data_IF_341472870752
#
_entry.id   IF_341472870752
#
_cell.length_a   1.000
_cell.length_b   1.000
_cell.length_c   1.000
_cell.angle_alpha   90.00
_cell.angle_beta   90.00
_cell.angle_gamma   90.00
#
_symmetry.space_group_name_H-M   'P 1'
#
loop_
_entity.id
_entity.type
_entity.pdbx_description
1 polymer ?
#
# COMPACT_ATOMS: atom_id res chain seq x y z
N UNK A 1 30.15 1.54 -22.39
CA UNK A 1 29.32 2.68 -22.92
C UNK A 1 28.62 2.46 -24.50
N UNK A 2 27.40 1.98 -24.76
CA UNK A 2 27.02 2.34 -26.71
C UNK A 2 26.78 3.78 -26.33
N UNK A 3 27.65 4.29 -27.84
CA UNK A 3 27.62 5.46 -28.16
C UNK A 3 26.05 5.85 -28.49
N UNK A 4 26.26 7.47 -29.41
CA UNK A 4 24.77 8.06 -29.89
C UNK A 4 24.18 7.17 -31.25
N UNK A 5 25.67 6.89 -32.00
CA UNK A 5 25.12 5.70 -32.86
C UNK A 5 24.08 4.53 -33.13
N UNK A 6 24.29 4.31 -31.59
CA UNK A 6 23.33 2.81 -31.22
C UNK A 6 22.05 3.22 -30.55
N UNK A 7 20.90 3.70 -30.73
CA UNK A 7 20.39 4.64 -29.81
C UNK A 7 19.02 3.37 -29.02
N UNK A 8 18.76 2.26 -29.71
CA UNK A 8 18.59 1.21 -29.99
C UNK A 8 18.85 0.19 -28.34
N UNK A 9 20.38 0.19 -28.38
CA UNK A 9 20.82 -0.69 -27.42
C UNK A 9 21.35 0.37 -26.69
N UNK A 10 21.43 1.53 -25.97
CA UNK A 10 21.55 2.05 -25.35
C UNK A 10 20.30 2.64 -24.51
N UNK A 11 18.56 2.23 -25.38
CA UNK A 11 17.11 2.31 -24.44
C UNK A 11 17.39 1.14 -23.79
N UNK A 12 17.81 0.03 -24.64
CA UNK A 12 17.81 -1.50 -23.56
C UNK A 12 18.59 -1.23 -22.86
N UNK A 13 19.92 -1.39 -22.29
CA UNK A 13 20.34 -0.17 -21.35
C UNK A 13 19.95 0.19 -20.42
N UNK A 14 19.33 1.09 -20.20
CA UNK A 14 18.15 1.70 -19.81
C UNK A 14 17.03 0.98 -19.26
N UNK A 15 16.54 0.30 -19.46
CA UNK A 15 15.68 -0.24 -19.49
C UNK A 15 16.36 -1.53 -18.06
N UNK A 16 17.17 -2.31 -18.58
CA UNK A 16 17.84 -3.38 -17.70
C UNK A 16 18.11 -2.67 -16.59
N UNK A 17 18.88 -1.17 -16.25
CA UNK A 17 18.77 -0.80 -14.97
C UNK A 17 17.95 -0.12 -14.22
N UNK A 18 16.38 0.20 -15.03
CA UNK A 18 15.72 0.38 -14.40
C UNK A 18 15.25 -0.97 -13.94
N UNK A 19 15.01 -2.36 -14.33
CA UNK A 19 14.58 -3.50 -14.14
C UNK A 19 15.44 -3.54 -12.46
N UNK A 20 17.32 -3.47 -12.40
CA UNK A 20 17.88 -3.51 -11.54
C UNK A 20 16.99 -2.32 -10.17
N UNK A 21 17.22 -1.58 -10.73
CA UNK A 21 16.43 -0.42 -9.98
C UNK A 21 15.49 -0.90 -8.77
N UNK A 22 14.57 -1.22 -9.64
CA UNK A 22 13.13 -1.70 -9.33
C UNK A 22 13.24 -3.01 -8.11
N UNK A 23 14.29 -3.85 -8.71
CA UNK A 23 14.80 -5.41 -8.06
C UNK A 23 14.82 -5.52 -6.58
N UNK A 24 15.95 -4.22 -7.07
CA UNK A 24 16.62 -3.62 -5.59
C UNK A 24 16.03 -2.52 -4.55
N UNK A 25 14.99 -1.94 -4.92
CA UNK A 25 13.98 -1.19 -4.16
C UNK A 25 14.76 0.10 -4.49
N UNK A 26 15.40 0.68 -5.18
CA UNK A 26 15.68 1.91 -5.63
C UNK A 26 14.56 2.27 -5.91
N UNK A 27 13.42 3.13 -5.90
CA UNK A 27 12.49 4.03 -6.35
C UNK A 27 12.92 5.47 -6.93
N UNK A 28 14.15 6.31 -6.58
CA UNK A 28 14.86 7.53 -7.22
C UNK A 28 15.12 7.39 -8.71
N UNK A 29 15.14 6.46 -9.55
CA UNK A 29 15.66 6.30 -10.87
C UNK A 29 14.87 7.56 -11.98
N UNK A 30 15.76 8.23 -12.79
CA UNK A 30 15.86 8.90 -13.88
C UNK A 30 14.62 8.55 -14.39
N UNK A 31 12.98 8.95 -14.15
CA UNK A 31 11.75 8.54 -15.05
C UNK A 31 11.94 9.47 -16.26
N UNK A 32 12.31 10.05 -16.79
CA UNK A 32 12.43 11.01 -18.49
C UNK A 32 13.72 9.75 -18.83
N UNK A 33 14.42 9.74 -18.21
CA UNK A 33 15.22 8.09 -18.98
C UNK A 33 14.54 7.04 -19.55
N UNK A 34 13.55 6.64 -18.80
CA UNK A 34 13.09 5.66 -19.04
C UNK A 34 12.17 5.41 -19.79
N UNK A 35 11.04 6.83 -19.80
CA UNK A 35 9.82 7.48 -20.99
C UNK A 35 11.06 7.22 -22.12
N UNK A 36 12.05 8.45 -22.14
CA UNK A 36 13.11 8.44 -23.76
C UNK A 36 13.30 6.90 -24.02
N UNK A 37 13.46 6.27 -23.08
CA UNK A 37 14.41 5.07 -23.70
C UNK A 37 12.84 3.98 -24.51
N UNK A 38 11.51 4.31 -24.17
CA UNK A 38 10.38 3.41 -24.20
C UNK A 38 10.53 4.00 -25.43
N UNK A 39 10.08 5.66 -25.87
CA UNK A 39 9.57 6.24 -26.90
C UNK A 39 10.58 5.96 -28.13
N UNK A 40 12.16 5.63 -27.23
CA UNK A 40 12.82 5.11 -28.57
C UNK A 40 12.64 3.39 -29.25
N UNK A 41 12.55 3.32 -28.28
CA UNK A 41 12.02 2.05 -28.67
C UNK A 41 10.74 1.17 -29.09
N UNK A 42 9.68 2.41 -28.95
CA UNK A 42 8.79 1.89 -29.83
C UNK A 42 8.77 2.64 -31.10
N UNK A 43 9.62 3.69 -30.78
CA UNK A 43 9.75 4.22 -32.64
C UNK A 43 10.92 3.24 -33.31
N UNK A 44 11.31 2.48 -33.24
CA UNK A 44 11.86 1.43 -33.53
C UNK A 44 11.75 -0.02 -34.03
N UNK A 45 10.53 0.00 -33.61
CA UNK A 45 9.81 -1.20 -33.71
C UNK A 45 10.08 -2.53 -32.44
N UNK A 46 10.70 -2.14 -31.82
CA UNK A 46 10.87 -2.86 -30.34
C UNK A 46 9.89 -2.85 -29.39
N UNK A 47 8.80 -3.69 -29.82
CA UNK A 47 7.61 -3.65 -28.92
C UNK A 47 7.56 -4.16 -27.69
N UNK A 48 8.07 -5.24 -27.55
CA UNK A 48 9.00 -5.88 -26.30
C UNK A 48 9.37 -5.30 -25.06
N UNK A 49 10.26 -4.59 -25.66
CA UNK A 49 11.02 -3.73 -24.57
C UNK A 49 10.54 -2.52 -24.42
N UNK A 50 9.90 -1.55 -25.38
CA UNK A 50 8.61 -0.56 -25.08
C UNK A 50 8.12 -1.01 -24.08
N UNK A 51 6.76 -2.43 -24.32
CA UNK A 51 5.89 -2.81 -22.62
C UNK A 51 6.87 -2.93 -21.44
N UNK A 52 8.29 -3.58 -21.82
CA UNK A 52 8.57 -3.97 -20.06
C UNK A 52 8.90 -2.54 -19.46
N UNK A 53 9.69 -1.90 -20.62
CA UNK A 53 9.39 -0.20 -19.64
C UNK A 53 8.60 0.27 -19.40
N UNK A 54 7.33 0.30 -19.90
CA UNK A 54 5.98 0.51 -19.24
C UNK A 54 5.51 -0.07 -18.34
N UNK A 55 5.83 -1.20 -17.79
CA UNK A 55 5.86 -2.11 -17.10
C UNK A 55 6.29 -1.87 -15.74
N UNK A 56 7.75 -1.79 -15.69
CA UNK A 56 8.60 -0.96 -14.84
C UNK A 56 8.59 0.33 -14.14
N UNK A 57 7.58 0.88 -15.25
CA UNK A 57 7.21 2.25 -14.90
C UNK A 57 6.11 1.76 -13.83
N UNK A 58 4.86 1.34 -14.38
CA UNK A 58 3.20 0.99 -13.62
C UNK A 58 4.19 0.22 -12.42
N UNK A 59 4.63 -1.17 -11.99
CA UNK A 59 4.88 -1.28 -10.81
C UNK A 59 5.49 -0.37 -9.91
N UNK A 60 6.56 0.88 -10.34
CA UNK A 60 7.21 1.51 -9.68
C UNK A 60 5.58 2.41 -8.83
N UNK A 61 5.26 2.51 -9.80
CA UNK A 61 4.13 3.95 -9.51
C UNK A 61 3.26 2.97 -8.58
N UNK A 62 2.69 1.75 -8.68
CA UNK A 62 2.48 0.60 -7.52
C UNK A 62 2.90 1.22 -6.17
N UNK A 63 4.36 1.03 -6.16
CA UNK A 63 5.10 1.15 -4.50
C UNK A 63 5.10 2.00 -3.93
N UNK A 64 4.68 3.41 -5.16
CA UNK A 64 4.53 4.47 -4.57
C UNK A 64 2.96 5.23 -4.63
N UNK A 65 2.12 4.29 -4.73
CA UNK A 65 0.97 4.20 -4.07
C UNK A 65 0.09 5.40 -5.40
N UNK A 66 0.90 5.25 -6.29
CA UNK A 66 0.27 6.29 -7.61
C UNK A 66 -0.68 5.71 -8.40
N UNK A 67 -1.88 4.70 -7.88
CA UNK A 67 -2.69 3.97 -8.69
C UNK A 67 -3.57 4.64 -9.89
N UNK A 68 -3.54 5.69 -10.48
CA UNK A 68 -3.93 6.14 -11.42
C UNK A 68 -3.29 6.08 -12.62
N UNK A 69 -2.20 6.80 -12.27
CA UNK A 69 -0.53 6.67 -13.20
C UNK A 69 -0.10 5.15 -13.46
N UNK A 70 -0.25 4.28 -12.75
CA UNK A 70 0.09 3.22 -13.06
C UNK A 70 -1.38 2.83 -14.20
N UNK A 71 -2.25 3.01 -13.90
CA UNK A 71 -3.21 2.19 -14.64
C UNK A 71 -3.30 3.33 -16.03
N UNK A 72 -2.34 4.26 -16.28
CA UNK A 72 -2.74 5.23 -17.54
C UNK A 72 -1.38 4.64 -17.84
N UNK A 73 -0.65 3.97 -16.83
CA UNK A 73 1.04 3.65 -18.03
C UNK A 73 0.95 2.34 -19.02
N UNK A 74 -0.31 1.49 -18.73
CA UNK A 74 -0.29 -0.21 -18.94
C UNK A 74 -1.80 0.77 -20.29
N UNK A 75 -2.16 1.38 -20.10
CA UNK A 75 -3.34 1.77 -20.82
C UNK A 75 -2.70 1.82 -22.18
N UNK A 76 -1.92 2.52 -22.45
CA UNK A 76 -0.78 2.59 -23.65
C UNK A 76 0.14 1.43 -24.00
N UNK A 77 -0.21 0.49 -23.72
CA UNK A 77 0.27 -0.96 -24.11
C UNK A 77 -0.84 -1.64 -25.08
N UNK A 78 -0.75 -1.89 -26.19
CA UNK A 78 -1.03 -3.54 -26.86
C UNK A 78 -0.33 -4.50 -26.15
N UNK A 79 -1.51 -5.27 -25.42
CA UNK A 79 -0.87 -6.44 -24.82
C UNK A 79 -1.13 -7.52 -25.94
N UNK A 80 -2.56 -7.83 -26.60
CA UNK A 80 -2.52 -9.25 -26.91
C UNK A 80 -1.74 -9.58 -28.03
N UNK A 81 -0.55 -8.68 -28.58
CA UNK A 81 0.57 -8.68 -29.84
C UNK A 81 1.94 -9.25 -29.12
N UNK A 82 1.77 -8.89 -27.93
CA UNK A 82 2.71 -9.71 -27.01
C UNK A 82 3.14 -10.90 -26.61
N UNK A 83 4.24 -11.72 -26.11
CA UNK A 83 4.57 -12.68 -25.99
C UNK A 83 3.81 -13.32 -24.41
N UNK A 84 3.44 -14.45 -24.31
CA UNK A 84 2.61 -14.73 -23.22
C UNK A 84 3.44 -14.18 -21.96
N UNK A 85 4.58 -14.26 -21.80
CA UNK A 85 5.09 -13.87 -20.74
C UNK A 85 4.95 -12.73 -20.19
N UNK A 86 5.24 -11.60 -21.32
CA UNK A 86 4.93 -10.26 -21.41
C UNK A 86 3.54 -10.02 -20.75
N UNK A 87 2.22 -10.26 -21.84
CA UNK A 87 0.85 -10.38 -20.98
C UNK A 87 0.47 -11.23 -19.77
N UNK A 88 1.27 -12.15 -19.33
CA UNK A 88 1.44 -12.49 -17.78
C UNK A 88 1.30 -11.45 -16.77
N UNK A 89 2.55 -10.27 -16.80
CA UNK A 89 3.18 -9.62 -16.61
C UNK A 89 2.52 -8.34 -16.63
N UNK A 90 1.84 -8.03 -17.66
CA UNK A 90 0.55 -7.09 -17.93
C UNK A 90 -0.52 -6.95 -17.08
N UNK A 91 -1.34 -8.42 -16.87
CA UNK A 91 -2.35 -9.34 -16.26
C UNK A 91 -1.68 -8.67 -14.91
N UNK A 92 -0.70 -9.37 -14.45
CA UNK A 92 -0.30 -9.60 -12.82
C UNK A 92 -0.38 -7.48 -12.36
N UNK A 93 0.19 -6.93 -13.45
CA UNK A 93 -0.15 -5.56 -12.62
C UNK A 93 -1.43 -4.72 -12.68
N UNK A 94 -2.27 -5.38 -14.06
CA UNK A 94 -3.45 -4.77 -14.14
C UNK A 94 -4.59 -5.33 -12.56
N UNK A 95 -3.96 -6.70 -12.31
CA UNK A 95 -4.84 -7.40 -11.07
C UNK A 95 -4.70 -6.71 -9.78
N UNK A 96 -2.79 -6.23 -9.39
CA UNK A 96 -2.17 -5.29 -8.54
C UNK A 96 -2.54 -3.84 -8.23
N UNK A 97 -3.38 -3.63 -9.72
CA UNK A 97 -4.30 -2.21 -9.88
C UNK A 97 -5.41 -2.53 -8.76
N UNK A 98 -6.21 -3.30 -9.27
CA UNK A 98 -7.37 -3.72 -8.93
C UNK A 98 -7.29 -3.97 -7.58
N UNK A 99 -6.87 -5.03 -6.83
CA UNK A 99 -6.73 -5.17 -5.60
C UNK A 99 -6.40 -4.21 -4.28
N UNK A 100 -5.54 -2.88 -5.32
CA UNK A 100 -5.19 -1.89 -4.26
C UNK A 100 -6.25 -1.07 -4.28
N UNK A 101 -6.92 -0.74 -5.59
CA UNK A 101 -8.44 -0.14 -5.42
C UNK A 101 -9.64 -0.41 -5.35
N UNK A 102 -9.40 -1.93 -4.75
CA UNK A 102 -10.25 -2.79 -3.60
C UNK A 102 -11.30 -3.23 -4.72
N UNK A 103 -11.27 -3.73 -5.96
CA UNK A 103 -12.06 -3.56 -7.01
C UNK A 103 -11.93 -5.71 -7.33
N UNK A 104 -12.62 -5.76 -6.04
CA UNK A 104 -12.52 -8.00 -6.31
C UNK A 104 -12.62 -8.58 -7.50
N UNK A 105 -13.89 -8.48 -8.28
CA UNK A 105 -14.25 -9.11 -9.51
C UNK A 105 -13.12 -8.64 -10.63
N UNK A 106 -12.85 -7.12 -10.83
CA UNK A 106 -12.05 -6.47 -11.73
C UNK A 106 -10.49 -7.41 -11.61
N UNK A 107 -9.71 -7.85 -10.02
CA UNK A 107 -8.91 -8.27 -9.85
C UNK A 107 -8.98 -9.59 -10.19
N UNK A 108 -9.88 -10.67 -9.56
CA UNK A 108 -9.95 -11.77 -9.81
C UNK A 108 -10.23 -12.59 -11.59
N UNK A 109 -10.70 -11.52 -12.39
CA UNK A 109 -10.30 -11.55 -13.91
C UNK A 109 -9.47 -11.19 -14.30
N UNK A 110 -8.85 -10.51 -13.92
CA UNK A 110 -7.39 -9.80 -14.48
C UNK A 110 -6.44 -11.04 -13.74
N UNK A 111 -6.32 -11.60 -12.82
CA UNK A 111 -5.47 -12.65 -12.62
C UNK A 111 -5.55 -13.97 -12.60
N UNK A 112 -6.47 -14.32 -13.52
CA UNK A 112 -6.92 -15.50 -14.38
C UNK A 112 -6.71 -15.40 -16.07
N UNK A 113 -6.52 -14.57 -15.92
CA UNK A 113 -6.02 -13.92 -17.25
C UNK A 113 -4.41 -13.73 -17.19
N UNK A 114 -3.84 -13.63 -16.36
CA UNK A 114 -2.67 -13.26 -16.35
C UNK A 114 -1.94 -15.16 -15.77
N UNK A 115 -2.99 -16.06 -14.94
CA UNK A 115 -2.66 -17.54 -14.92
C UNK A 115 -2.41 -18.32 -16.21
N UNK A 116 -3.19 -18.08 -16.92
CA UNK A 116 -3.72 -18.55 -18.23
C UNK A 116 -2.65 -18.10 -18.99
N UNK A 117 -1.86 -16.94 -19.32
CA UNK A 117 -0.65 -16.64 -20.07
C UNK A 117 0.65 -16.70 -19.11
N UNK A 118 0.95 -16.88 -18.12
CA UNK A 118 2.22 -17.46 -17.21
C UNK A 118 2.06 -19.52 -17.44
N UNK A 119 0.94 -19.68 -17.64
CA UNK A 119 0.82 -21.16 -18.12
C UNK A 119 1.54 -21.39 -19.38
N UNK A 120 0.74 -20.78 -20.39
CA UNK A 120 1.72 -20.16 -21.75
C UNK A 120 3.23 -20.04 -21.86
N UNK A 121 3.52 -19.08 -21.01
CA UNK A 121 4.93 -18.83 -20.92
C UNK A 121 5.54 -20.07 -20.55
N UNK A 122 4.79 -21.16 -19.99
CA UNK A 122 5.89 -22.32 -19.20
C UNK A 122 6.96 -21.70 -18.19
N UNK A 123 6.87 -20.42 -17.59
CA UNK A 123 8.23 -20.24 -17.12
C UNK A 123 7.38 -20.06 -15.32
N UNK A 124 8.49 -20.92 -14.17
CA UNK A 124 8.06 -21.16 -13.09
C UNK A 124 7.94 -20.13 -12.48
N UNK A 125 8.40 -18.89 -12.79
CA UNK A 125 9.08 -17.60 -11.61
C UNK A 125 8.09 -16.91 -12.06
N UNK A 126 6.98 -16.77 -13.09
CA UNK A 126 6.05 -16.44 -13.30
C UNK A 126 4.71 -16.76 -12.84
N UNK A 127 4.58 -18.47 -12.40
CA UNK A 127 3.88 -18.70 -11.97
C UNK A 127 3.51 -18.53 -10.81
N UNK A 128 4.88 -18.56 -10.43
CA UNK A 128 4.77 -18.73 -9.08
C UNK A 128 4.29 -16.89 -8.17
N UNK A 129 4.89 -15.98 -8.85
CA UNK A 129 3.75 -14.15 -8.78
C UNK A 129 2.31 -14.30 -8.93
N UNK A 130 2.33 -15.12 -9.93
CA UNK A 130 0.61 -15.35 -10.33
C UNK A 130 0.15 -15.82 -8.83
N UNK A 131 0.75 -17.17 -8.37
CA UNK A 131 -0.22 -17.75 -7.25
C UNK A 131 -0.15 -17.18 -5.97
N UNK A 132 0.99 -15.95 -6.17
CA UNK A 132 1.14 -15.03 -4.64
C UNK A 132 -0.34 -13.69 -4.86
N UNK A 133 -0.05 -13.44 -5.79
CA UNK A 133 -1.55 -12.37 -6.11
C UNK A 133 -2.89 -13.17 -5.79
N UNK A 134 -2.76 -14.68 -6.70
CA UNK A 134 -4.06 -15.01 -6.35
C UNK A 134 -4.63 -15.53 -4.98
N UNK A 135 -3.26 -15.47 -3.76
CA UNK A 135 -3.21 -15.81 -2.53
C UNK A 135 -3.88 -14.00 -1.50
N UNK A 136 -3.23 -13.26 -2.32
CA UNK A 136 -3.44 -11.44 -1.72
C UNK A 136 -5.04 -11.43 -2.25
N UNK A 137 -5.51 -12.12 -3.15
CA UNK A 137 -6.72 -11.84 -3.54
C UNK A 137 -8.04 -12.39 -2.71
N UNK A 138 -7.80 -13.66 -2.02
CA UNK A 138 -8.34 -14.33 -0.94
C UNK A 138 -8.12 -14.31 0.71
N UNK A 139 -7.17 -13.37 0.70
CA UNK A 139 -6.40 -12.92 2.00
C UNK A 139 -7.53 -11.66 2.73
N UNK A 140 -7.37 -11.80 4.02
CA UNK A 140 -7.88 -10.94 4.91
C UNK A 140 -7.88 -9.31 4.20
N UNK A 141 -8.66 -8.66 3.94
CA UNK A 141 -8.19 -7.27 3.27
C UNK A 141 -8.74 -6.06 4.36
N UNK A 142 -9.75 -6.42 4.90
CA UNK A 142 -9.64 -5.52 6.17
C UNK A 142 -10.49 -6.12 6.75
N UNK A 143 -10.82 -5.37 8.32
CA UNK A 143 -11.91 -5.69 9.60
C UNK A 143 -12.84 -4.99 9.21
N UNK A 144 -14.36 -5.11 9.10
CA UNK A 144 -15.16 -4.62 9.94
C UNK A 144 -15.39 -4.86 11.06
N UNK A 145 -15.34 -3.33 11.76
CA UNK A 145 -15.84 -2.77 13.29
C UNK A 145 -17.23 -2.16 13.41
N UNK A 146 -17.71 -2.62 14.29
CA UNK A 146 -19.41 -2.32 15.02
C UNK A 146 -19.33 -2.60 16.36
N UNK A 147 -20.56 -1.94 16.98
CA UNK A 147 -20.28 -2.19 18.43
C UNK A 147 -20.71 -3.76 18.59
N UNK A 148 -21.11 -4.42 17.64
CA UNK A 148 -21.57 -5.53 18.05
C UNK A 148 -20.21 -6.52 17.74
N UNK A 149 -19.23 -6.33 17.72
CA UNK A 149 -17.74 -7.01 17.68
C UNK A 149 -16.74 -6.40 16.02
N UNK A 150 -16.03 -7.77 16.31
CA UNK A 150 -15.14 -7.03 14.82
C UNK A 150 -15.07 -8.20 13.82
N UNK A 151 -15.33 -8.20 12.82
CA UNK A 151 -15.15 -9.15 11.98
C UNK A 151 -14.55 -8.86 10.45
N UNK A 152 -13.97 -10.07 10.27
CA UNK A 152 -12.68 -9.81 9.06
C UNK A 152 -13.53 -10.21 7.85
N UNK A 153 -13.33 -9.03 6.47
CA UNK A 153 -13.60 -9.08 5.43
C UNK A 153 -12.76 -9.74 3.98
N UNK A 154 -13.04 -10.52 3.54
CA UNK A 154 -12.40 -10.74 2.63
C UNK A 154 -12.37 -9.71 1.39
N UNK A 155 -11.83 -9.40 0.03
CA UNK A 155 -11.86 -7.92 -0.97
C UNK A 155 -13.26 -7.85 -1.57
N UNK A 156 -13.55 -8.93 -1.58
CA UNK A 156 -15.19 -8.86 -2.25
C UNK A 156 -15.91 -8.25 -1.35
N UNK A 157 -15.77 -8.76 -0.17
CA UNK A 157 -16.86 -8.13 1.23
C UNK A 157 -16.73 -6.73 1.23
N UNK A 158 -15.30 -6.52 1.03
CA UNK A 158 -15.23 -5.30 1.30
C UNK A 158 -15.27 -4.37 -0.18
N UNK A 159 -15.56 -4.47 -1.30
CA UNK A 159 -15.88 -4.01 -2.53
C UNK A 159 -17.70 -3.83 -2.08
N UNK A 160 -18.25 -5.12 -1.48
CA UNK A 160 -19.54 -4.59 -1.15
C UNK A 160 -20.05 -3.90 -0.30
N UNK A 161 -18.97 -3.80 0.65
CA UNK A 161 -19.11 -2.58 1.69
C UNK A 161 -19.22 -1.30 1.21
N UNK A 162 -18.24 -1.22 0.19
CA UNK A 162 -17.51 -0.10 -0.26
C UNK A 162 -19.12 0.83 -0.80
N UNK A 163 -19.81 -0.43 -1.93
CA UNK A 163 -20.84 -0.03 -2.77
C UNK A 163 -22.32 0.38 -1.90
N UNK A 164 -22.09 -0.33 -0.76
CA UNK A 164 -23.36 0.10 0.51
C UNK A 164 -23.80 1.39 0.30
N UNK A 165 -24.97 1.56 1.23
CA UNK A 165 -25.85 3.40 1.60
C UNK A 165 -24.87 3.45 2.99
N UNK A 166 -23.72 2.38 3.16
CA UNK A 166 -23.54 2.90 4.73
C UNK A 166 -22.58 4.31 4.99
N UNK A 167 -22.40 4.63 5.86
CA UNK A 167 -21.56 5.65 6.28
C UNK A 167 -20.05 4.85 6.99
N UNK A 168 -18.78 4.70 5.78
CA UNK A 168 -17.64 4.16 5.86
C UNK A 168 -16.33 5.20 6.82
N UNK A 169 -15.99 4.62 8.21
CA UNK A 169 -15.21 5.08 8.21
C UNK A 169 -13.40 4.33 7.94
N UNK A 170 -13.24 5.08 7.24
CA UNK A 170 -12.07 4.01 6.06
C UNK A 170 -10.49 4.12 6.91
N UNK A 171 -10.19 3.41 7.99
CA UNK A 171 -8.87 3.54 7.99
C UNK A 171 -7.98 3.07 7.16
N UNK A 172 -8.25 2.10 6.53
CA UNK A 172 -6.63 1.97 5.61
C UNK A 172 -6.56 3.33 4.60
N UNK A 173 -7.68 3.69 4.45
CA UNK A 173 -7.28 4.90 3.51
C UNK A 173 -7.31 6.38 4.48
N UNK A 174 -7.46 6.44 5.64
CA UNK A 174 -7.63 7.74 6.41
C UNK A 174 -8.78 8.60 5.83
N UNK A 175 -10.12 7.85 5.32
CA UNK A 175 -10.94 8.81 4.70
C UNK A 175 -12.44 8.25 5.64
N UNK A 176 -13.53 9.62 4.99
CA UNK A 176 -15.35 9.08 5.67
C UNK A 176 -15.79 9.27 4.45
N UNK A 177 -16.37 7.91 4.01
CA UNK A 177 -17.27 8.19 2.60
C UNK A 177 -18.56 7.85 3.05
N UNK A 178 -19.35 7.86 1.78
CA UNK A 178 -20.83 7.43 1.97
C UNK A 178 -21.13 7.83 0.13
N UNK A 179 -21.86 6.80 -0.27
CA UNK A 179 -21.80 6.48 -1.42
C UNK A 179 -20.66 7.38 -2.43
N UNK A 180 -20.70 7.88 -3.07
CA UNK A 180 -20.03 9.16 -4.12
C UNK A 180 -18.95 9.96 -3.58
N UNK A 181 -19.55 10.10 -2.41
CA UNK A 181 -18.85 11.15 -1.57
C UNK A 181 -17.57 10.88 -0.51
N UNK A 182 -17.09 11.82 -0.82
CA UNK A 182 -15.57 11.36 0.02
C UNK A 182 -14.78 12.41 0.79
N UNK A 183 -14.61 12.53 1.65
CA UNK A 183 -13.85 13.49 2.94
C UNK A 183 -12.38 12.73 3.09
N UNK A 184 -11.29 13.16 2.72
CA UNK A 184 -10.41 12.55 2.78
C UNK A 184 -9.58 13.71 4.64
N UNK A 185 -9.07 12.43 5.37
CA UNK A 185 -8.43 12.99 6.47
C UNK A 185 -6.48 12.34 6.66
N UNK A 186 -6.55 12.21 5.41
CA UNK A 186 -5.04 11.47 5.59
C UNK A 186 -4.48 13.05 5.87
N UNK A 187 -4.18 13.40 5.55
CA UNK A 187 -3.67 14.72 6.36
C UNK A 187 -3.59 15.20 7.68
N UNK A 188 -4.68 14.84 7.46
CA UNK A 188 -5.50 15.61 9.35
C UNK A 188 -5.11 14.00 10.67
N UNK A 189 -4.21 13.80 10.86
CA UNK A 189 -4.20 12.12 11.50
C UNK A 189 -5.09 12.27 12.83
N UNK A 190 -5.23 13.68 13.71
CA UNK A 190 -5.61 13.52 14.43
C UNK A 190 -7.29 13.57 14.45
N UNK A 191 -8.01 14.58 13.64
CA UNK A 191 -9.26 14.37 13.05
C UNK A 191 -9.62 13.40 12.67
N UNK A 192 -8.93 12.35 12.00
CA UNK A 192 -9.42 11.50 11.54
C UNK A 192 -8.71 10.34 12.87
N UNK A 193 -8.86 10.04 13.56
CA UNK A 193 -8.08 9.39 14.96
C UNK A 193 -9.91 10.02 15.97
N UNK A 194 -10.23 11.13 16.32
CA UNK A 194 -11.34 11.46 16.54
C UNK A 194 -12.61 10.82 16.00
N UNK A 195 -12.84 11.00 14.60
CA UNK A 195 -13.66 10.39 13.48
C UNK A 195 -14.06 9.05 14.02
N UNK A 196 -12.73 8.12 13.96
CA UNK A 196 -12.80 6.99 14.43
C UNK A 196 -13.41 6.17 15.67
N UNK A 197 -13.15 7.19 16.89
CA UNK A 197 -13.11 6.73 18.05
C UNK A 197 -15.03 6.93 18.18
N UNK A 198 -15.40 8.16 17.52
CA UNK A 198 -17.12 8.76 17.52
C UNK A 198 -17.63 6.97 16.78
N UNK A 199 -17.24 6.59 15.52
CA UNK A 199 -17.97 5.79 14.65
C UNK A 199 -17.52 4.17 15.42
N UNK A 200 -16.66 3.98 16.15
CA UNK A 200 -16.65 2.64 16.73
C UNK A 200 -18.11 2.65 18.03
N UNK A 201 -18.08 3.55 18.69
CA UNK A 201 -19.17 3.50 19.77
C UNK A 201 -20.35 4.10 18.90
N UNK A 202 -20.87 4.49 18.27
CA UNK A 202 -22.15 4.40 17.23
C UNK A 202 -23.13 3.71 17.98
N UNK A 203 -24.54 3.61 18.40
CA UNK A 203 -24.87 4.76 18.08
C UNK A 203 -24.68 5.47 19.58
N UNK A 204 -23.65 4.95 20.38
CA UNK A 204 -23.43 6.16 21.62
C UNK A 204 -22.57 6.99 21.49
N UNK A 205 -22.39 7.53 22.65
CA UNK A 205 -21.74 8.76 22.68
C UNK A 205 -20.51 8.50 23.38
N UNK A 206 -19.17 9.51 23.21
CA UNK A 206 -18.18 9.01 23.93
C UNK A 206 -17.31 10.11 24.35
N UNK A 207 -16.98 10.10 25.81
CA UNK A 207 -17.00 11.24 26.92
C UNK A 207 -15.92 11.76 26.27
N UNK A 208 -15.68 13.16 26.66
CA UNK A 208 -14.54 14.29 26.26
C UNK A 208 -13.49 13.37 27.08
N UNK A 209 -13.53 13.10 28.21
CA UNK A 209 -11.91 12.12 28.86
C UNK A 209 -11.49 10.89 28.02
N UNK A 210 -12.46 9.95 27.36
CA UNK A 210 -11.69 9.13 26.72
C UNK A 210 -11.55 9.57 25.28
N UNK A 211 -11.81 10.90 24.62
CA UNK A 211 -11.46 11.56 23.37
C UNK A 211 -10.03 11.79 23.97
N UNK A 212 -9.61 12.61 25.08
CA UNK A 212 -8.65 13.21 25.32
C UNK A 212 -7.65 12.25 25.38
N UNK A 213 -7.86 11.30 26.20
CA UNK A 213 -6.97 10.14 26.42
C UNK A 213 -6.32 9.66 24.94
N UNK A 214 -7.32 8.87 24.20
CA UNK A 214 -7.16 8.48 23.46
C UNK A 214 -6.58 9.08 21.78
N UNK A 215 -6.99 9.97 21.99
CA UNK A 215 -6.67 10.72 20.57
C UNK A 215 -5.20 12.36 21.00
N UNK A 216 -5.10 12.27 22.31
CA UNK A 216 -4.20 13.12 22.09
C UNK A 216 -2.69 12.60 22.97
N UNK A 217 -3.03 11.11 23.27
CA UNK A 217 -1.75 10.03 23.70
C UNK A 217 -1.21 10.83 24.80
N UNK A 218 -1.85 11.54 25.85
CA UNK A 218 -1.56 11.70 27.05
C UNK A 218 -1.79 11.14 28.42
N UNK A 219 -1.19 10.81 29.16
CA UNK A 219 -2.04 10.25 30.09
C UNK A 219 -2.41 11.70 31.24
N UNK A 220 -1.89 12.75 31.13
CA UNK A 220 -2.24 13.76 31.54
C UNK A 220 -3.41 14.90 31.21
N UNK A 221 -4.73 14.76 32.04
CA UNK A 221 -5.58 15.99 31.39
C UNK A 221 -5.55 17.09 32.30
N UNK A 222 -4.96 18.22 31.22
CA UNK A 222 -5.46 19.48 31.85
C UNK A 222 -6.65 19.92 31.65
N UNK A 223 -6.88 21.40 31.46
CA UNK A 223 -8.01 22.70 30.89
C UNK A 223 -7.55 23.07 29.71
N UNK A 224 -6.31 22.81 29.34
CA UNK A 224 -5.61 23.12 27.66
C UNK A 224 -6.07 22.02 26.81
N UNK A 225 -6.13 21.13 27.21
CA UNK A 225 -6.31 19.35 27.09
C UNK A 225 -8.53 19.81 26.10
N UNK A 226 -9.26 20.22 26.76
CA UNK A 226 -10.45 20.52 26.91
C UNK A 226 -10.36 21.24 25.70
N UNK A 227 -9.82 22.52 25.81
CA UNK A 227 -10.06 23.80 24.86
C UNK A 227 -9.14 23.02 23.69
N UNK A 228 -8.15 22.39 23.43
CA UNK A 228 -8.05 21.63 22.05
C UNK A 228 -8.72 20.68 21.92
N UNK A 229 -9.24 19.66 22.46
CA UNK A 229 -10.74 19.09 21.84
C UNK A 229 -11.48 19.76 21.45
N UNK A 230 -12.20 21.15 22.08
CA UNK A 230 -12.97 21.55 21.75
C UNK A 230 -12.98 22.55 20.08
N UNK A 231 -11.66 22.73 20.11
CA UNK A 231 -11.28 23.24 18.68
C UNK A 231 -11.05 22.28 17.91
N UNK A 232 -10.21 21.19 17.72
CA UNK A 232 -10.36 19.57 17.14
C UNK A 232 -11.59 19.52 16.70
N UNK A 233 -12.63 19.26 17.59
CA UNK A 233 -14.42 18.97 17.28
C UNK A 233 -14.84 19.79 16.29
N UNK A 234 -14.57 20.85 16.46
CA UNK A 234 -15.03 22.32 15.48
C UNK A 234 -14.32 21.68 14.48
N UNK A 235 -13.37 21.68 14.09
CA UNK A 235 -12.77 21.00 12.54
C UNK A 235 -13.27 19.84 12.12
N UNK A 236 -13.06 18.89 13.22
CA UNK A 236 -13.60 17.77 12.35
C UNK A 236 -15.79 18.13 12.23
N UNK A 237 -16.68 18.88 12.59
CA UNK A 237 -17.58 19.40 12.37
C UNK A 237 -17.89 19.58 10.79
N UNK A 238 -16.64 20.69 10.59
CA UNK A 238 -16.88 21.75 9.20
C UNK A 238 -16.19 20.75 8.19
N UNK A 239 -15.21 19.31 8.40
CA UNK A 239 -15.24 18.61 7.52
C UNK A 239 -15.93 17.66 6.94
N UNK A 240 -16.82 16.84 8.29
CA UNK A 240 -18.01 15.92 7.95
C UNK A 240 -19.51 16.83 7.48
N UNK A 241 -19.25 17.51 7.81
CA UNK A 241 -20.63 18.46 7.51
C UNK A 241 -21.33 17.95 6.11
N UNK A 242 -20.81 17.39 5.04
CA UNK A 242 -21.29 16.90 3.53
C UNK A 242 -21.96 15.12 4.34
N UNK A 243 -21.25 14.77 5.19
CA UNK A 243 -21.81 13.09 5.74
C UNK A 243 -22.35 12.77 6.89
N UNK A 244 -21.96 13.83 7.56
CA UNK A 244 -22.19 13.58 9.49
C UNK A 244 -22.40 14.68 10.00
N UNK A 245 -23.25 14.56 11.32
CA UNK A 245 -23.27 15.13 12.47
C UNK A 245 -22.54 14.98 13.44
N UNK A 246 -21.68 15.93 14.11
CA UNK A 246 -21.49 15.57 15.53
C UNK A 246 -21.76 16.25 16.46
N UNK A 247 -22.66 15.88 17.26
CA UNK A 247 -23.77 16.07 17.90
C UNK A 247 -22.83 16.53 19.81
N UNK A 248 -22.86 17.54 20.44
CA UNK A 248 -22.64 17.36 21.80
C UNK A 248 -23.80 16.37 22.44
N UNK A 249 -23.13 15.55 23.57
CA UNK A 249 -23.83 15.56 24.40
C UNK A 249 -23.47 16.29 26.20
N UNK A 250 -24.11 15.25 27.11
CA UNK A 250 -23.70 16.08 28.60
C UNK A 250 -22.58 15.38 28.59
N UNK A 251 -21.97 14.42 27.79
CA UNK A 251 -20.83 13.57 29.02
C UNK A 251 -19.34 13.72 27.59
N UNK A 252 -19.97 14.25 26.19
CA UNK A 252 -19.09 13.84 24.95
C UNK A 252 -19.55 14.58 24.05
N UNK A 253 -19.53 13.96 23.03
CA UNK A 253 -20.01 13.84 21.90
C UNK A 253 -20.09 12.60 20.69
N UNK A 254 -20.94 12.69 20.04
CA UNK A 254 -21.76 11.67 19.09
C UNK A 254 -21.70 11.72 17.67
N UNK A 255 -20.88 10.95 16.75
CA UNK A 255 -21.40 11.07 15.50
C UNK A 255 -22.72 10.25 14.99
N UNK A 256 -22.87 10.94 13.83
CA UNK A 256 -24.69 10.44 13.77
C UNK A 256 -24.65 10.93 12.04
N UNK A 257 -24.95 9.97 10.71
CA UNK A 257 -24.77 10.18 9.57
C UNK A 257 -25.84 10.99 9.47
N UNK A 258 -26.48 11.74 8.47
CA UNK A 258 -27.41 12.59 7.90
C UNK A 258 -28.53 11.74 7.78
N UNK A 259 -28.02 10.55 7.02
CA UNK A 259 -29.18 9.58 6.04
C UNK A 259 -29.48 8.46 7.40
N UNK A 260 -30.57 7.82 7.46
CA UNK A 260 -30.77 7.35 8.47
C UNK A 260 -29.98 5.88 7.92
N UNK A 261 -28.91 5.29 7.88
CA UNK A 261 -28.05 4.10 7.21
C UNK A 261 -26.75 3.91 8.75
N UNK A 262 -26.62 3.09 8.68
CA UNK A 262 -25.69 2.09 9.44
C UNK A 262 -24.47 2.88 8.87
N UNK A 263 -23.14 2.72 10.23
CA UNK A 263 -22.19 3.25 10.24
C UNK A 263 -21.06 2.40 10.85
N UNK A 264 -20.31 2.50 9.72
CA UNK A 264 -18.79 1.34 9.50
C UNK A 264 -17.67 1.47 10.17
N UNK A 265 -16.86 1.01 10.48
CA UNK A 265 -15.30 1.26 10.64
C UNK A 265 -14.70 0.09 10.03
N UNK A 266 -14.05 0.80 8.76
CA UNK A 266 -13.42 0.23 7.96
C UNK A 266 -11.71 -0.20 8.27
N UNK A 267 -11.21 -1.05 9.35
CA UNK A 267 -10.19 -1.20 9.98
C UNK A 267 -8.98 -1.90 9.20
N UNK A 268 -7.87 -1.75 9.39
CA UNK A 268 -6.83 -3.09 9.06
C UNK A 268 -7.13 -4.03 9.79
N UNK A 269 -6.08 -5.19 8.64
CA UNK A 269 -6.25 -6.44 9.38
C UNK A 269 -5.47 -6.57 10.27
N UNK A 270 -4.17 -5.66 10.39
CA UNK A 270 -3.28 -5.87 11.18
C UNK A 270 -3.92 -5.43 12.72
N UNK A 271 -3.95 -6.11 14.00
CA UNK A 271 -4.63 -5.98 15.02
C UNK A 271 -2.81 -5.00 15.57
N UNK A 272 -3.64 -3.51 16.42
CA UNK A 272 -3.21 -2.84 17.74
C UNK A 272 -1.82 -3.09 17.74
N UNK A 273 -1.08 -3.78 18.05
CA UNK A 273 0.24 -3.97 18.63
C UNK A 273 1.17 -2.91 18.12
N UNK A 274 1.27 -2.73 16.35
CA UNK A 274 2.22 -2.01 15.85
C UNK A 274 1.29 -0.90 15.08
N UNK A 275 0.84 -0.42 16.07
CA UNK A 275 -0.04 0.90 14.95
C UNK A 275 0.90 1.89 14.65
N UNK A 276 1.83 2.10 16.09
CA UNK A 276 3.19 3.51 15.22
C UNK A 276 4.02 3.08 13.91
N UNK A 277 4.22 2.30 13.59
CA UNK A 277 5.33 1.72 12.59
C UNK A 277 4.68 1.18 11.66
N UNK A 278 3.14 0.53 11.44
CA UNK A 278 2.82 -0.35 10.54
C UNK A 278 3.16 -0.16 9.00
N UNK A 279 2.63 1.16 9.19
CA UNK A 279 2.94 1.66 7.30
C UNK A 279 4.23 1.13 7.06
N UNK A 280 5.27 1.15 8.03
CA UNK A 280 6.92 0.57 7.33
C UNK A 280 6.68 -0.96 7.23
N UNK A 281 5.93 -1.52 8.30
CA UNK A 281 6.31 -3.11 8.30
C UNK A 281 5.70 -3.56 6.91
N UNK A 282 4.15 -2.83 6.63
CA UNK A 282 3.90 -2.96 5.76
C UNK A 282 4.22 -3.14 4.27
N UNK A 283 5.66 -2.41 4.33
CA UNK A 283 6.67 -2.23 3.13
C UNK A 283 7.47 -3.56 3.11
N UNK A 284 7.57 -3.68 4.45
CA UNK A 284 8.48 -4.84 4.37
C UNK A 284 8.25 -6.35 4.83
N UNK A 285 7.04 -6.40 4.62
CA UNK A 285 5.90 -8.05 4.87
C UNK A 285 6.44 -8.45 3.73
N UNK A 286 6.49 -8.93 2.68
CA UNK A 286 6.86 -9.23 1.45
C UNK A 286 8.57 -9.61 1.12
N UNK A 287 9.12 -9.50 2.77
CA UNK A 287 10.42 -10.01 2.80
C UNK A 287 11.34 -9.04 2.24
N UNK A 288 11.12 -8.34 1.12
CA UNK A 288 12.20 -7.48 0.04
C UNK A 288 12.85 -6.65 0.55
N UNK A 289 14.83 -6.33 0.46
CA UNK A 289 15.08 -5.62 1.15
C UNK A 289 15.09 -3.98 0.74
N UNK A 290 14.58 -2.69 1.73
CA UNK A 290 14.60 -1.99 0.95
C UNK A 290 15.55 -1.08 1.98
N UNK A 291 15.59 -0.12 1.18
CA UNK A 291 16.38 1.20 2.00
C UNK A 291 15.44 2.13 2.45
N UNK A 292 16.12 3.00 3.19
CA UNK A 292 15.36 4.09 4.30
C UNK A 292 14.84 5.42 3.33
N UNK A 293 15.61 5.50 1.94
CA UNK A 293 15.30 6.75 0.66
C UNK A 293 14.07 6.12 0.19
N UNK A 294 14.13 4.63 0.17
CA UNK A 294 12.99 4.02 -0.95
C UNK A 294 11.37 4.28 0.05
N UNK A 295 11.91 3.81 0.97
CA UNK A 295 10.54 3.67 1.90
C UNK A 295 9.81 5.05 2.08
N UNK A 296 11.09 6.22 2.35
CA UNK A 296 10.34 7.39 2.67
C UNK A 296 9.77 7.93 1.35
N UNK A 297 9.80 7.53 -0.11
CA UNK A 297 9.66 8.17 -1.17
C UNK A 297 8.04 7.39 -0.86
N UNK A 298 7.73 5.90 -0.94
CA UNK A 298 7.17 5.00 -1.02
C UNK A 298 5.67 5.39 -0.02
N UNK A 299 6.29 5.58 0.97
CA UNK A 299 5.37 6.53 2.30
C UNK A 299 5.30 8.15 2.24
N UNK A 300 5.78 8.47 1.63
CA UNK A 300 5.29 10.44 1.62
C UNK A 300 5.53 11.07 2.51
N UNK A 301 6.98 9.90 3.31
CA UNK A 301 7.50 10.58 4.63
C UNK A 301 9.12 11.43 5.09
N UNK A 302 9.66 11.70 5.25
CA UNK A 302 10.77 12.21 5.64
C UNK A 302 11.43 10.99 5.78
N UNK A 303 13.07 11.06 5.61
CA UNK A 303 13.88 9.83 5.84
C UNK A 303 14.26 9.40 7.42
N UNK A 304 14.45 10.85 7.80
CA UNK A 304 14.28 10.84 9.52
C UNK A 304 13.08 10.08 10.38
N UNK A 305 12.06 10.24 9.67
CA UNK A 305 10.65 9.82 9.96
C UNK A 305 10.98 7.87 9.93
N UNK A 306 11.22 7.86 9.12
CA UNK A 306 11.20 6.25 8.38
C UNK A 306 12.77 5.76 9.37
N UNK A 307 13.67 6.33 9.37
CA UNK A 307 14.50 5.70 10.03
C UNK A 307 14.22 5.52 11.66
N UNK A 308 13.35 6.56 12.21
CA UNK A 308 13.12 6.49 13.83
C UNK A 308 12.28 5.18 13.68
N UNK A 309 11.38 5.02 12.77
CA UNK A 309 10.46 3.90 12.83
C UNK A 309 11.28 2.58 12.47
N UNK A 310 12.17 2.53 11.38
CA UNK A 310 13.03 1.51 11.41
C UNK A 310 14.04 0.63 12.73
N UNK A 311 14.12 2.11 13.23
CA UNK A 311 15.10 1.68 14.76
C UNK A 311 14.37 1.24 15.50
N UNK A 312 12.95 1.86 15.70
CA UNK A 312 12.29 1.24 16.69
C UNK A 312 11.46 -0.59 16.37
N UNK A 313 11.15 -0.57 15.16
CA UNK A 313 11.05 -1.75 14.46
C UNK A 313 12.39 -2.83 14.64
N UNK A 314 13.56 -2.48 14.94
CA UNK A 314 14.76 -3.46 14.59
C UNK A 314 14.65 -3.71 16.11
N UNK A 315 14.80 -2.43 17.31
CA UNK A 315 14.73 -2.84 18.59
C UNK A 315 13.87 -3.63 19.03
N UNK A 316 12.56 -3.54 18.47
CA UNK A 316 11.31 -4.59 18.85
C UNK A 316 11.74 -6.30 18.27
N UNK A 317 12.91 -6.64 17.03
CA UNK A 317 13.24 -7.81 16.26
C UNK A 317 12.18 -7.79 15.28
N UNK A 318 11.38 -6.55 14.73
CA UNK A 318 10.34 -6.77 13.79
C UNK A 318 11.01 -6.24 12.35
N UNK A 319 11.50 -5.80 12.39
CA UNK A 319 13.26 -5.42 11.40
C UNK A 319 14.45 -5.87 11.77
N UNK A 320 15.46 -5.94 10.65
CA UNK A 320 16.80 -6.07 10.51
C UNK A 320 17.67 -5.49 9.27
N UNK A 321 18.55 -4.58 10.20
CA UNK A 321 19.50 -4.08 8.61
C UNK A 321 20.57 -5.29 7.97
N UNK A 322 20.74 -4.74 6.45
CA UNK A 322 21.33 -5.85 5.92
C UNK A 322 22.61 -4.98 5.66
N UNK A 323 23.92 -5.10 5.93
CA UNK A 323 25.04 -4.00 5.24
C UNK A 323 25.00 -2.82 5.97
N UNK A 324 25.52 -1.26 5.31
CA UNK A 324 26.51 -0.28 6.10
C UNK A 324 26.42 0.74 4.96
N UNK A 325 26.05 2.18 6.26
CA UNK A 325 26.16 3.18 5.38
C UNK A 325 24.91 3.28 3.86
N UNK A 326 25.32 3.71 2.80
CA UNK A 326 24.51 4.11 1.91
C UNK A 326 24.20 2.81 0.84
N UNK A 327 24.58 1.46 1.32
CA UNK A 327 24.68 0.13 0.96
C UNK A 327 23.35 -0.55 2.32
N UNK A 328 22.97 -0.06 3.10
CA UNK A 328 22.36 -0.71 4.03
C UNK A 328 20.89 -0.49 3.51
N UNK A 329 20.37 -2.06 4.29
CA UNK A 329 18.79 -2.30 3.57
C UNK A 329 18.44 -2.87 4.75
N UNK A 330 16.85 -2.76 5.22
CA UNK A 330 16.26 -3.27 5.52
C UNK A 330 14.75 -3.89 4.83
N UNK A 331 14.90 -4.90 5.87
CA UNK A 331 13.87 -5.95 5.85
C UNK A 331 13.31 -6.45 7.36
N UNK A 332 12.08 -7.52 6.94
CA UNK A 332 11.52 -8.42 7.97
C UNK A 332 12.43 -9.17 8.33
N UNK A 333 12.55 -9.75 9.46
CA UNK A 333 13.35 -11.34 9.90
C UNK A 333 12.43 -11.89 9.18
N UNK A 334 13.43 -13.03 8.79
CA UNK A 334 13.16 -14.34 7.85
C UNK A 334 12.85 -15.18 9.00
N UNK A 335 11.69 -15.61 8.58
CA UNK A 335 11.26 -16.61 10.00
C UNK A 335 11.76 -18.08 9.73
N UNK A 336 12.67 -18.86 10.43
CA UNK A 336 13.40 -19.45 10.47
C UNK A 336 12.29 -20.82 9.54
N UNK A 337 12.01 -20.76 8.05
CA UNK A 337 12.20 -21.91 7.26
C UNK A 337 13.19 -22.36 6.68
N UNK A 338 14.12 -22.62 7.12
CA UNK A 338 15.37 -23.41 6.73
C UNK A 338 16.08 -22.97 5.28
N UNK A 339 17.11 -21.86 5.76
CA UNK A 339 17.71 -21.33 5.06
C UNK A 339 18.67 -22.57 4.30
N UNK A 340 18.65 -23.83 3.98
CA UNK A 340 19.75 -24.79 2.97
C UNK A 340 20.97 -24.32 3.57
N UNK A 341 21.23 -25.58 4.17
CA UNK A 341 22.83 -25.24 4.61
C UNK A 341 23.39 -25.20 3.39
N UNK A 342 24.14 -24.19 3.36
CA UNK A 342 26.06 -23.95 2.52
C UNK A 342 26.29 -25.16 2.63
N UNK A 343 25.98 -26.01 1.87
CA UNK A 343 26.61 -27.50 1.66
C UNK A 343 27.45 -27.43 0.55
N UNK A 344 28.17 -26.33 0.80
CA UNK A 344 29.81 -26.53 0.73
C UNK A 344 30.49 -27.50 1.95
N UNK A 345 30.23 -28.79 1.15
CA UNK A 345 31.22 -29.00 2.12
C UNK A 345 32.41 -28.71 2.03
N UNK A 346 32.86 -27.96 3.00
CA UNK A 346 34.81 -27.42 2.67
C UNK A 346 35.51 -28.76 2.98
N UNK A 347 35.97 -29.51 1.23
CA UNK A 347 37.06 -29.96 1.69
C UNK A 347 38.36 -29.42 1.42
N UNK A 348 38.77 -29.63 2.80
CA UNK A 348 40.27 -29.18 3.19
C UNK A 348 41.11 -29.32 1.85
N UNK A 349 42.21 -28.32 2.31
CA UNK A 349 42.84 -28.58 1.24
C UNK A 349 44.52 -29.91 1.78
N UNK A 350 44.48 -31.39 1.41
CA UNK A 350 45.63 -31.97 1.81
C UNK A 350 45.83 -32.71 2.62
N UNK A 351 46.19 -34.00 2.99
CA UNK A 351 47.15 -34.72 3.05
C UNK A 351 46.52 -35.99 2.72
#
# INVERSE_FOLDING_TARGET
>A
AFGAAHPVARARCVVAEAEVALASRDLAWPEKSLAAARATLAAQGDSVNAAHAAYLQARRLLLLGRLDEASMALTDVDALDLPAASRAVHELIAGGIALRRARAQEAAETLARAEHAARQSGIPALMAEVDHAMQALHAVAARQVTPDGARDLTLAEVEALLASPALIVDACRNVVRQGAQTVSLASRPLLFSLARLLAEAWPKDVTREFLIARAFRTGFQDDSHRVRLRVEIRRLRAALQPLAAVTATPDGFALRPHADVAMVVLARPLDVADRDHAAVLACLVDGQAWSSSALALALGASQRTVQRALDALAASGKAHALGHGRARRWMTPAVPAFTTSLLLPTLMPGQ
#
